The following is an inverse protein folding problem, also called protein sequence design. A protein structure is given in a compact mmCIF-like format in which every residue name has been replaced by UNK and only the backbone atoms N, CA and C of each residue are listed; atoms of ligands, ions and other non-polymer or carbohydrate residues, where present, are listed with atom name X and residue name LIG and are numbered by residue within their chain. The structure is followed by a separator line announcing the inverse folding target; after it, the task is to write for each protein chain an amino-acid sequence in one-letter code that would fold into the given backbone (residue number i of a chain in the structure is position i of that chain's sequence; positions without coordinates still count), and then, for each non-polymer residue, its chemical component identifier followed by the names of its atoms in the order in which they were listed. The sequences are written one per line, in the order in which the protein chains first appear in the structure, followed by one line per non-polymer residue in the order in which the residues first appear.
data_IF_489872903402
#
_entry.id   IF_489872903402
#
_cell.length_a   1.000
_cell.length_b   1.000
_cell.length_c   1.000
_cell.angle_alpha   90.00
_cell.angle_beta   90.00
_cell.angle_gamma   90.00
#
_symmetry.space_group_name_H-M   'P 1'
#
loop_
_entity.id
_entity.type
_entity.pdbx_description
1 polymer ?
#
# COMPACT_ATOMS: atom_id res chain seq x y z
N UNK A 1 -20.00 -29.42 20.64
CA UNK A 1 -18.61 -29.65 19.81
C UNK A 1 -18.72 -28.74 18.67
N UNK A 2 -19.53 -28.07 18.48
CA UNK A 2 -19.87 -27.03 17.92
C UNK A 2 -18.63 -25.18 17.64
N UNK A 3 -18.20 -24.84 18.79
CA UNK A 3 -17.39 -23.98 19.57
C UNK A 3 -16.44 -24.22 18.95
N UNK A 4 -15.66 -25.24 19.00
CA UNK A 4 -14.36 -25.65 19.10
C UNK A 4 -13.86 -25.68 17.46
N UNK A 5 -14.73 -25.90 16.66
CA UNK A 5 -14.50 -25.99 15.58
C UNK A 5 -14.63 -24.04 14.76
N UNK A 6 -15.00 -23.67 15.25
CA UNK A 6 -15.04 -22.15 14.94
C UNK A 6 -13.80 -21.35 15.35
N UNK A 7 -12.97 -21.87 16.27
CA UNK A 7 -11.85 -21.47 16.67
C UNK A 7 -10.76 -21.46 16.32
N UNK A 8 -11.13 -22.79 15.49
CA UNK A 8 -9.49 -23.67 14.91
C UNK A 8 -10.05 -22.87 13.29
N UNK A 9 -10.96 -22.90 12.97
CA UNK A 9 -10.81 -21.38 12.05
C UNK A 9 -9.96 -20.45 11.89
N UNK A 10 -10.73 -19.26 12.68
CA UNK A 10 -9.62 -18.26 13.29
C UNK A 10 -8.36 -18.29 13.59
N UNK A 11 -7.89 -19.25 13.87
CA UNK A 11 -6.59 -19.39 13.98
C UNK A 11 -5.48 -20.22 13.18
N UNK A 12 -6.54 -20.73 12.39
CA UNK A 12 -6.25 -21.63 10.93
C UNK A 12 -5.66 -20.36 9.88
N UNK A 13 -7.07 -19.57 9.68
CA UNK A 13 -7.06 -18.07 8.94
C UNK A 13 -5.96 -17.29 9.55
N UNK A 14 -5.69 -17.14 10.82
CA UNK A 14 -4.75 -15.83 11.38
C UNK A 14 -3.20 -16.06 10.98
N UNK A 15 -2.91 -17.71 11.33
CA UNK A 15 -1.87 -18.01 10.93
C UNK A 15 -1.06 -18.12 9.35
N UNK A 16 -2.51 -18.73 8.26
CA UNK A 16 -1.81 -18.25 6.85
C UNK A 16 -1.83 -16.73 6.68
N UNK A 17 -2.39 -16.05 7.24
CA UNK A 17 -2.48 -14.64 7.34
C UNK A 17 -0.67 -14.16 7.87
N UNK A 18 -0.42 -14.40 9.15
CA UNK A 18 0.73 -14.07 9.27
C UNK A 18 2.01 -14.60 8.49
N UNK A 19 1.18 -16.38 7.73
CA UNK A 19 2.66 -16.87 7.27
C UNK A 19 2.88 -15.98 6.18
N UNK A 20 1.77 -15.35 5.30
CA UNK A 20 1.89 -14.74 4.16
C UNK A 20 2.37 -13.54 4.00
N UNK A 21 2.23 -12.87 5.42
CA UNK A 21 2.60 -11.48 5.85
C UNK A 21 4.33 -11.85 6.10
N UNK A 22 4.89 -12.48 6.79
CA UNK A 22 6.40 -13.07 7.02
C UNK A 22 6.98 -13.86 5.70
N UNK A 23 5.98 -14.46 4.55
CA UNK A 23 6.90 -14.34 3.39
C UNK A 23 7.14 -13.61 2.34
N UNK A 24 6.24 -12.26 2.40
CA UNK A 24 6.24 -10.73 1.55
C UNK A 24 7.52 -10.36 2.50
N UNK A 25 7.32 -10.55 3.79
CA UNK A 25 8.76 -9.84 4.01
C UNK A 25 10.01 -10.57 3.62
N UNK A 26 10.24 -11.73 3.64
CA UNK A 26 11.31 -12.45 3.18
C UNK A 26 12.45 -12.01 2.06
N UNK A 27 11.17 -11.95 0.85
CA UNK A 27 11.25 -11.45 -0.58
C UNK A 27 11.79 -9.98 -0.33
N UNK A 28 11.21 -9.06 0.42
CA UNK A 28 11.98 -7.74 0.57
C UNK A 28 13.39 -7.78 1.39
N UNK A 29 14.08 -8.65 1.86
CA UNK A 29 15.27 -8.46 2.33
C UNK A 29 16.50 -7.37 1.63
N UNK A 30 15.99 -7.30 0.28
CA UNK A 30 16.59 -6.04 -0.58
C UNK A 30 16.59 -4.78 0.14
N UNK A 31 17.38 -3.84 0.63
CA UNK A 31 16.97 -2.83 0.94
C UNK A 31 16.90 -2.06 -0.02
N UNK A 32 15.73 -1.49 -0.70
CA UNK A 32 15.02 -0.69 -1.92
C UNK A 32 15.96 0.01 -2.64
N UNK A 33 16.45 0.22 -3.57
CA UNK A 33 17.48 0.77 -4.33
C UNK A 33 16.88 2.44 -4.50
N UNK A 34 17.99 3.07 -3.71
CA UNK A 34 18.43 4.61 -3.26
C UNK A 34 17.13 5.23 -5.00
N UNK A 35 16.96 6.17 -4.22
CA UNK A 35 16.37 7.14 -5.64
C UNK A 35 16.66 8.26 -5.40
N UNK A 36 16.19 9.13 -6.30
CA UNK A 36 16.66 10.82 -6.23
C UNK A 36 15.12 11.23 -5.71
N UNK A 37 14.71 10.65 -4.77
CA UNK A 37 13.42 11.67 -3.53
C UNK A 37 14.40 12.33 -2.74
N UNK A 38 13.33 13.19 -2.07
CA UNK A 38 14.00 14.33 -0.98
C UNK A 38 13.42 13.37 0.56
N UNK A 39 12.40 12.62 -0.02
CA UNK A 39 12.26 11.47 1.10
C UNK A 39 13.39 10.17 1.43
N UNK A 40 14.16 10.39 0.22
CA UNK A 40 15.10 9.29 0.38
C UNK A 40 16.80 9.42 1.26
N UNK A 41 16.84 8.56 2.25
CA UNK A 41 18.43 8.96 3.00
C UNK A 41 19.31 7.92 2.17
N UNK A 42 18.74 7.76 1.62
CA UNK A 42 20.34 6.30 1.22
C UNK A 42 21.36 7.26 -0.19
N UNK A 43 22.50 6.60 -0.23
CA UNK A 43 23.37 7.43 -0.75
C UNK A 43 23.07 8.56 -2.30
N UNK A 44 21.81 8.18 -3.40
CA UNK A 44 21.67 8.76 -4.28
C UNK A 44 20.71 9.64 -4.03
N UNK A 45 19.88 9.44 -2.48
CA UNK A 45 18.51 9.84 -2.39
C UNK A 45 18.89 12.06 -2.30
N UNK A 46 17.71 12.84 -2.11
CA UNK A 46 18.22 14.22 -2.23
C UNK A 46 17.86 14.69 -0.48
N UNK A 47 17.85 13.98 0.60
CA UNK A 47 16.80 14.38 1.41
C UNK A 47 17.83 15.88 1.90
N UNK A 48 19.53 15.27 1.65
CA UNK A 48 20.28 16.36 2.16
C UNK A 48 20.07 17.60 1.42
N UNK A 49 20.33 17.73 0.17
CA UNK A 49 19.90 18.55 -0.52
C UNK A 49 19.07 19.40 -0.35
N UNK A 50 17.70 18.98 -0.19
CA UNK A 50 16.46 19.58 0.36
C UNK A 50 16.59 20.31 1.84
N UNK A 51 17.54 19.46 2.78
CA UNK A 51 17.51 19.96 4.14
C UNK A 51 18.38 21.34 3.75
N UNK A 52 19.81 21.33 2.91
CA UNK A 52 20.61 22.26 2.74
C UNK A 52 19.56 23.56 2.29
N UNK A 53 18.92 23.23 1.14
CA UNK A 53 18.08 24.28 0.56
C UNK A 53 17.30 25.32 1.70
N UNK A 54 16.18 24.56 2.48
CA UNK A 54 15.77 24.87 3.89
C UNK A 54 16.60 25.66 4.38
N UNK A 55 17.30 25.39 5.28
CA UNK A 55 18.46 25.59 5.87
C UNK A 55 18.98 27.02 5.77
N UNK A 56 19.09 26.89 4.06
CA UNK A 56 19.86 28.33 3.92
C UNK A 56 18.54 29.28 3.18
N UNK A 57 17.30 29.12 3.74
CA UNK A 57 16.05 30.05 3.66
C UNK A 57 15.85 30.32 2.24
N UNK A 58 15.98 29.17 1.13
CA UNK A 58 15.03 28.86 0.10
C UNK A 58 13.78 28.27 0.41
N UNK A 59 13.11 29.24 -0.01
CA UNK A 59 11.44 28.46 0.07
C UNK A 59 11.17 26.87 -0.70
N UNK A 60 11.75 26.23 -0.57
CA UNK A 60 11.70 24.49 -0.68
C UNK A 60 10.25 24.04 -0.31
N UNK A 61 9.51 23.51 -0.91
CA UNK A 61 8.51 22.27 -0.58
C UNK A 61 8.58 21.22 -1.55
N UNK A 62 8.06 20.28 -0.99
CA UNK A 62 7.28 18.81 -1.67
C UNK A 62 6.04 19.19 -2.51
N UNK A 63 6.27 18.66 -3.49
CA UNK A 63 5.09 18.70 -4.24
C UNK A 63 4.35 17.43 -4.77
N UNK A 64 3.73 16.66 -3.97
CA UNK A 64 2.62 15.38 -3.79
C UNK A 64 1.34 15.18 -4.73
N UNK A 65 1.62 15.99 -5.40
CA UNK A 65 -0.08 16.06 -6.40
C UNK A 65 0.72 15.95 -8.27
N UNK A 66 -0.37 15.75 -8.79
CA UNK A 66 -0.45 15.83 -10.35
C UNK A 66 -0.35 16.99 -10.52
N UNK A 67 0.54 16.97 -11.57
CA UNK A 67 0.88 18.27 -12.26
C UNK A 67 -0.07 19.48 -12.44
N UNK A 68 -1.28 18.83 -12.27
CA UNK A 68 -2.27 19.54 -13.18
C UNK A 68 -2.71 20.84 -11.94
N UNK A 69 -2.53 20.04 -10.77
CA UNK A 69 -2.60 20.89 -9.17
C UNK A 69 -1.48 21.76 -8.80
N UNK A 70 -0.65 21.94 -10.19
CA UNK A 70 0.28 22.78 -9.71
C UNK A 70 -0.24 24.34 -9.26
N UNK A 71 1.07 24.70 -7.85
CA UNK A 71 0.25 26.16 -7.23
C UNK A 71 1.09 27.44 -8.08
N UNK A 72 0.22 28.39 -8.70
CA UNK A 72 0.78 29.27 -9.62
C UNK A 72 1.72 29.91 -8.81
N UNK A 73 1.94 30.01 -6.94
CA UNK A 73 3.14 30.70 -6.52
C UNK A 73 4.46 29.71 -6.33
N UNK A 74 4.23 28.52 -7.18
CA UNK A 74 5.65 27.94 -7.57
C UNK A 74 6.22 28.45 -8.61
N UNK A 75 7.66 29.06 -9.06
CA UNK A 75 8.23 29.88 -9.47
C UNK A 75 9.77 28.78 -9.86
N UNK A 76 9.98 27.91 -9.34
CA UNK A 76 11.05 26.57 -9.59
C UNK A 76 10.35 25.03 -8.98
N UNK A 77 10.28 24.33 -10.28
CA UNK A 77 10.10 22.99 -9.77
C UNK A 77 11.54 22.13 -10.57
N UNK A 78 11.03 21.58 -9.30
CA UNK A 78 12.69 20.13 -9.72
C UNK A 78 11.94 19.08 -10.30
N UNK A 79 12.29 18.15 -11.51
CA UNK A 79 11.86 16.93 -11.35
C UNK A 79 13.10 16.10 -11.45
N UNK A 80 13.22 14.76 -10.95
CA UNK A 80 13.99 13.84 -10.60
C UNK A 80 13.49 12.83 -11.41
N UNK A 81 15.17 12.07 -11.80
CA UNK A 81 15.03 11.07 -12.60
C UNK A 81 14.41 10.05 -12.06
N UNK A 82 13.13 8.90 -12.02
CA UNK A 82 12.58 7.81 -11.68
C UNK A 82 12.70 6.60 -12.22
N UNK A 83 13.45 5.97 -12.67
CA UNK A 83 13.98 5.00 -13.57
C UNK A 83 14.66 3.94 -12.42
N UNK A 84 14.84 3.83 -11.53
CA UNK A 84 15.07 2.94 -10.51
C UNK A 84 13.90 2.97 -9.33
N UNK A 85 13.21 4.03 -9.56
CA UNK A 85 12.00 3.93 -8.48
C UNK A 85 10.98 2.99 -8.89
N UNK A 86 10.91 1.57 -7.97
CA UNK A 86 9.73 0.32 -8.11
C UNK A 86 8.16 1.28 -7.97
N UNK A 87 8.39 2.54 -7.26
CA UNK A 87 6.66 3.03 -7.04
C UNK A 87 6.48 4.41 -8.21
N UNK A 88 7.88 4.53 -9.41
CA UNK A 88 7.15 6.25 -10.35
C UNK A 88 6.13 6.01 -10.99
N UNK A 89 6.10 7.10 -10.98
CA UNK A 89 4.68 7.60 -11.81
C UNK A 89 5.28 8.33 -12.93
N UNK A 90 5.45 7.66 -13.91
CA UNK A 90 6.41 8.47 -14.90
C UNK A 90 5.57 9.48 -15.79
N UNK A 91 6.37 9.91 -16.15
CA UNK A 91 5.40 11.55 -17.06
C UNK A 91 4.91 10.93 -18.33
N UNK A 92 3.54 11.27 -18.73
CA UNK A 92 3.28 11.42 -19.70
C UNK A 92 2.58 12.80 -20.85
N UNK A 93 2.62 12.43 -22.05
CA UNK A 93 2.32 13.15 -22.88
C UNK A 93 1.43 15.23 -22.45
N UNK A 94 0.64 14.34 -21.61
CA UNK A 94 -0.60 16.15 -20.79
C UNK A 94 0.28 16.35 -19.65
N UNK A 95 1.58 15.80 -18.90
CA UNK A 95 2.26 16.40 -18.08
C UNK A 95 3.88 17.11 -19.06
N UNK A 96 4.10 16.50 -20.09
CA UNK A 96 5.08 17.37 -20.65
C UNK A 96 4.07 18.69 -21.40
N UNK A 97 3.35 18.60 -21.80
CA UNK A 97 2.84 19.85 -22.03
C UNK A 97 2.46 20.53 -21.11
N UNK A 98 2.01 20.31 -20.00
CA UNK A 98 1.51 21.31 -18.60
C UNK A 98 3.09 21.69 -18.16
N UNK A 99 4.33 20.97 -17.91
CA UNK A 99 5.41 21.31 -17.91
C UNK A 99 5.96 22.67 -18.79
N UNK A 100 5.60 22.15 -20.31
CA UNK A 100 5.97 23.53 -21.23
C UNK A 100 5.14 24.70 -21.28
N UNK A 101 3.74 25.14 -20.97
CA UNK A 101 2.89 25.83 -20.42
C UNK A 101 3.84 26.79 -19.18
N UNK A 102 4.27 25.43 -18.62
CA UNK A 102 4.73 26.42 -16.62
C UNK A 102 6.31 27.21 -17.28
N UNK A 103 7.29 26.32 -18.10
CA UNK A 103 8.21 27.25 -18.44
C UNK A 103 7.74 27.99 -19.69
N UNK A 104 6.92 28.22 -20.58
CA UNK A 104 6.60 29.40 -21.09
C UNK A 104 6.14 30.56 -20.30
N UNK A 105 5.50 30.12 -19.36
CA UNK A 105 4.80 31.05 -18.60
C UNK A 105 5.50 31.98 -17.55
N UNK A 106 6.74 31.46 -17.61
CA UNK A 106 8.12 32.32 -16.87
C UNK A 106 8.65 30.83 -15.45
N UNK A 107 8.07 29.69 -15.37
CA UNK A 107 8.48 29.18 -14.62
C UNK A 107 10.04 28.91 -15.07
N UNK A 108 10.69 28.45 -13.87
CA UNK A 108 12.07 27.79 -13.52
C UNK A 108 11.74 25.80 -13.79
N UNK A 109 12.15 25.32 -14.87
CA UNK A 109 12.29 23.68 -14.67
C UNK A 109 13.47 23.51 -14.85
N UNK A 110 14.02 22.96 -13.35
CA UNK A 110 15.02 22.19 -13.24
C UNK A 110 14.53 20.77 -12.96
N UNK A 111 15.44 20.47 -14.37
CA UNK A 111 15.14 18.88 -14.88
C UNK A 111 16.72 17.99 -14.80
N UNK A 112 16.57 16.75 -13.81
CA UNK A 112 17.71 16.11 -12.98
C UNK A 112 17.48 14.74 -13.42
N UNK A 113 17.48 14.32 -14.90
CA UNK A 113 17.42 13.16 -15.11
C UNK A 113 18.89 13.06 -16.02
N UNK A 114 18.59 11.23 -16.12
CA UNK A 114 19.98 10.80 -17.17
C UNK A 114 19.65 10.16 -18.48
N UNK A 115 18.42 10.23 -18.55
CA UNK A 115 18.47 10.35 -20.29
C UNK A 115 17.31 11.59 -20.31
N UNK A 116 17.33 11.73 -21.53
CA UNK A 116 16.22 13.66 -22.31
C UNK A 116 16.51 12.67 -23.52
N UNK A 117 14.87 12.42 -23.85
CA UNK A 117 15.09 11.59 -25.43
C UNK A 117 14.36 13.12 -26.21
N UNK A 118 14.55 14.22 -26.18
CA UNK A 118 14.11 15.65 -26.87
C UNK A 118 12.25 15.96 -26.64
N UNK A 119 11.73 15.98 -27.68
CA UNK A 119 10.58 17.25 -27.53
C UNK A 119 9.81 16.73 -27.23
N UNK A 120 9.40 15.61 -26.25
CA UNK A 120 8.47 14.68 -25.79
C UNK A 120 8.36 14.18 -24.54
N UNK A 121 9.74 14.78 -23.77
CA UNK A 121 10.20 14.75 -22.41
C UNK A 121 9.97 15.40 -21.08
N UNK A 122 10.28 15.04 -20.06
CA UNK A 122 10.19 15.72 -18.97
C UNK A 122 10.82 17.59 -18.95
N UNK A 123 11.58 17.62 -19.97
CA UNK A 123 12.16 18.81 -20.22
C UNK A 123 11.58 19.09 -21.93
N UNK A 124 11.03 20.40 -21.54
CA UNK A 124 10.55 20.90 -22.85
C UNK A 124 11.69 21.51 -23.70
N UNK A 125 12.06 20.94 -25.20
CA UNK A 125 12.61 21.61 -25.80
C UNK A 125 14.21 21.15 -25.37
N UNK A 126 14.83 21.03 -24.76
CA UNK A 126 15.95 20.30 -24.69
C UNK A 126 16.45 19.08 -26.05
N UNK A 127 18.17 19.14 -26.06
CA UNK A 127 18.45 18.06 -26.68
C UNK A 127 18.22 16.29 -26.57
N UNK A 128 18.80 15.87 -27.34
CA UNK A 128 18.95 14.31 -26.48
C UNK A 128 20.50 14.20 -26.00
N UNK A 129 20.18 13.29 -25.27
CA UNK A 129 21.31 12.55 -24.13
C UNK A 129 22.48 11.34 -24.96
N UNK A 130 23.39 11.43 -24.98
CA UNK A 130 24.15 9.95 -25.20
C UNK A 130 24.55 8.92 -23.96
N UNK A 131 24.53 7.80 -23.81
CA UNK A 131 25.33 7.17 -22.49
C UNK A 131 26.70 7.70 -22.82
N UNK A 132 27.42 7.96 -21.98
CA UNK A 132 29.00 8.06 -21.99
C UNK A 132 29.52 8.09 -19.80
N UNK A 133 30.23 7.30 -20.13
CA UNK A 133 30.53 6.70 -18.45
C UNK A 133 32.01 7.84 -18.27
N UNK A 134 31.91 8.93 -17.77
CA UNK A 134 32.60 9.99 -17.29
C UNK A 134 32.71 10.20 -16.00
N UNK A 135 33.52 11.19 -15.05
CA UNK A 135 33.24 11.64 -13.99
C UNK A 135 33.85 12.69 -13.68
N UNK A 136 33.00 13.65 -12.88
CA UNK A 136 33.11 14.88 -13.07
C UNK A 136 33.07 15.78 -13.92
N UNK A 137 32.61 17.13 -14.05
CA UNK A 137 32.91 17.96 -14.74
C UNK A 137 33.29 19.47 -14.48
N UNK A 138 33.69 20.23 -15.28
CA UNK A 138 34.03 21.81 -15.12
C UNK A 138 32.81 22.27 -15.98
N UNK A 139 33.18 24.04 -15.25
CA UNK A 139 32.40 25.00 -15.87
C UNK A 139 32.76 25.23 -16.90
N UNK A 140 31.73 25.54 -18.26
CA UNK A 140 32.01 25.93 -19.37
C UNK A 140 31.54 27.74 -19.26
N UNK A 141 30.22 27.86 -18.85
CA UNK A 141 29.97 29.54 -19.35
C UNK A 141 29.91 29.46 -17.42
N UNK A 142 30.28 31.27 -17.34
CA UNK A 142 30.08 31.78 -16.37
C UNK A 142 28.91 32.60 -16.40
N UNK A 143 27.70 32.21 -15.13
CA UNK A 143 26.30 32.61 -15.24
C UNK A 143 25.86 32.50 -14.37
N UNK A 144 24.71 32.72 -13.63
CA UNK A 144 24.31 32.99 -12.58
C UNK A 144 24.47 31.61 -11.73
N UNK A 145 23.97 30.42 -12.48
CA UNK A 145 24.06 29.15 -12.04
C UNK A 145 25.85 28.49 -11.59
N UNK A 146 26.52 29.42 -12.47
CA UNK A 146 28.10 28.50 -12.23
C UNK A 146 28.78 29.33 -11.10
N UNK A 147 27.94 30.55 -10.94
CA UNK A 147 28.89 31.76 -9.61
C UNK A 147 29.36 30.61 -8.49
N UNK A 148 30.71 30.86 -8.56
CA UNK A 148 31.36 29.91 -7.50
C UNK A 148 31.44 28.79 -7.52
N UNK A 149 31.21 28.40 -8.84
CA UNK A 149 31.46 27.39 -9.32
C UNK A 149 32.93 26.68 -10.25
N UNK A 150 33.73 26.23 -9.76
CA UNK A 150 34.61 25.39 -10.82
C UNK A 150 34.58 24.09 -11.52
N UNK A 151 34.36 23.21 -10.61
CA UNK A 151 34.09 21.73 -10.97
C UNK A 151 33.26 20.93 -9.85
N UNK A 152 32.69 20.06 -10.81
CA UNK A 152 31.63 19.17 -9.63
C UNK A 152 32.65 17.68 -9.88
N UNK A 153 32.38 17.23 -8.82
CA UNK A 153 32.25 15.66 -8.82
C UNK A 153 31.60 14.89 -8.78
N UNK A 154 31.67 13.44 -9.81
CA UNK A 154 31.40 12.54 -9.23
C UNK A 154 30.72 11.83 -10.45
N UNK A 155 29.86 10.10 -10.35
CA UNK A 155 29.66 9.57 -11.89
C UNK A 155 28.62 10.01 -12.90
N UNK A 156 29.01 10.37 -14.23
CA UNK A 156 27.95 11.11 -14.90
C UNK A 156 28.39 10.01 -16.10
N UNK A 157 26.90 9.39 -16.41
CA UNK A 157 26.55 8.40 -17.11
C UNK A 157 26.06 8.39 -18.55
N UNK A 158 25.44 9.86 -18.37
CA UNK A 158 24.78 10.51 -19.88
C UNK A 158 25.44 11.66 -20.15
N UNK A 159 25.55 12.48 -21.39
CA UNK A 159 25.79 13.92 -21.86
C UNK A 159 25.26 14.02 -22.72
N UNK A 160 24.67 15.85 -22.93
CA UNK A 160 24.82 16.19 -24.35
C UNK A 160 25.47 16.32 -25.06
N UNK A 161 25.10 16.01 -26.10
CA UNK A 161 26.61 15.71 -27.27
C UNK A 161 27.31 17.42 -28.02
N UNK A 162 28.12 17.86 -28.09
CA UNK A 162 28.51 18.98 -28.45
C UNK A 162 28.35 19.36 -29.60
N UNK A 163 28.06 18.40 -30.70
CA UNK A 163 27.45 18.92 -31.46
C UNK A 163 26.14 19.48 -31.65
N UNK A 164 25.33 19.40 -30.82
CA UNK A 164 23.68 20.19 -30.72
C UNK A 164 23.69 21.10 -29.39
N UNK A 165 24.22 22.28 -29.49
CA UNK A 165 24.36 23.00 -28.53
C UNK A 165 22.99 23.82 -28.10
N UNK A 166 22.15 23.51 -28.19
CA UNK A 166 20.32 23.77 -28.30
C UNK A 166 20.67 24.83 -27.03
N UNK A 167 21.59 25.12 -26.33
CA UNK A 167 21.09 26.05 -25.10
C UNK A 167 22.47 26.66 -24.49
N UNK A 168 22.68 27.22 -23.37
CA UNK A 168 24.16 27.67 -22.61
C UNK A 168 24.88 26.47 -21.96
N UNK A 169 25.50 26.35 -22.13
CA UNK A 169 26.07 24.62 -21.48
C UNK A 169 26.99 25.47 -20.22
N UNK A 170 26.50 24.98 -18.93
CA UNK A 170 27.08 24.90 -17.88
C UNK A 170 28.41 24.37 -17.66
N UNK A 171 28.10 22.76 -17.60
CA UNK A 171 28.85 22.20 -16.71
C UNK A 171 29.23 21.00 -18.27
N UNK A 172 30.56 20.77 -18.80
CA UNK A 172 30.95 19.49 -19.49
C UNK A 172 32.30 19.07 -18.77
N UNK A 173 32.14 17.68 -19.67
CA UNK A 173 33.51 17.29 -19.30
C UNK A 173 34.25 17.34 -20.65
N UNK A 174 35.08 16.35 -20.91
CA UNK A 174 36.27 15.63 -22.23
C UNK A 174 34.90 15.16 -23.14
N UNK A 175 33.86 14.28 -22.87
CA UNK A 175 33.23 13.78 -23.64
C UNK A 175 31.50 14.72 -24.46
N UNK A 176 31.64 15.88 -23.58
CA UNK A 176 30.03 16.40 -23.56
C UNK A 176 29.47 17.26 -22.98
N UNK A 177 28.47 17.87 -22.79
CA UNK A 177 27.81 18.98 -21.64
C UNK A 177 26.83 18.02 -20.50
N UNK A 178 27.14 18.54 -19.25
CA UNK A 178 26.54 17.78 -18.68
C UNK A 178 25.06 18.40 -18.09
N UNK A 179 25.46 19.61 -18.03
CA UNK A 179 23.97 20.54 -17.88
C UNK A 179 24.22 21.51 -18.31
N UNK A 180 22.74 22.07 -19.01
CA UNK A 180 22.56 23.22 -20.22
C UNK A 180 21.06 23.94 -19.65
N UNK A 181 21.49 24.98 -19.74
CA UNK A 181 20.16 26.06 -19.68
C UNK A 181 19.69 26.38 -20.74
N UNK A 182 18.25 26.20 -21.02
CA UNK A 182 17.75 26.64 -21.86
C UNK A 182 16.44 27.77 -22.32
N UNK A 183 16.82 28.82 -22.95
CA UNK A 183 15.53 29.90 -23.40
C UNK A 183 14.48 29.20 -23.13
N UNK A 184 12.85 28.80 -22.91
CA UNK A 184 11.84 28.71 -23.44
C UNK A 184 10.51 29.43 -23.13
N UNK A 185 9.91 30.13 -23.63
CA UNK A 185 9.61 31.06 -23.51
C UNK A 185 10.03 32.70 -22.82
N UNK A 186 9.12 32.63 -21.77
CA UNK A 186 9.58 33.55 -20.85
C UNK A 186 10.31 33.12 -19.46
N UNK A 187 10.24 31.68 -19.51
CA UNK A 187 11.42 30.62 -18.33
C UNK A 187 12.44 30.35 -18.99
N UNK A 188 12.93 29.30 -18.36
CA UNK A 188 13.58 28.50 -18.61
C UNK A 188 13.79 26.95 -18.03
N UNK A 189 14.80 26.15 -19.13
CA UNK A 189 14.84 24.61 -18.42
C UNK A 189 16.61 24.64 -18.14
N UNK A 190 16.30 24.24 -16.80
CA UNK A 190 18.05 23.77 -16.52
C UNK A 190 18.08 22.27 -16.55
N UNK A 191 18.41 21.92 -17.77
CA UNK A 191 18.73 20.04 -17.56
C UNK A 191 20.13 19.82 -17.43
N UNK A 192 20.23 18.98 -16.30
CA UNK A 192 21.25 17.85 -15.65
C UNK A 192 21.26 16.54 -16.22
N UNK A 193 21.77 15.63 -16.71
CA UNK A 193 22.35 14.45 -16.95
C UNK A 193 22.50 13.59 -16.09
N UNK A 194 22.89 14.17 -15.14
CA UNK A 194 24.04 13.31 -13.87
C UNK A 194 23.21 13.57 -12.54
N UNK A 195 22.53 12.87 -12.34
CA UNK A 195 21.27 12.97 -11.14
C UNK A 195 22.07 12.68 -9.61
N UNK A 196 23.33 11.55 -10.15
CA UNK A 196 24.27 10.97 -8.94
C UNK A 196 24.68 12.58 -8.39
N UNK A 197 25.15 12.89 -8.50
CA UNK A 197 26.10 14.55 -8.39
C UNK A 197 25.53 14.89 -7.09
N UNK A 198 23.52 15.11 -7.16
CA UNK A 198 23.06 15.65 -6.03
C UNK A 198 22.55 14.83 -5.07
N UNK A 199 22.88 13.32 -5.02
CA UNK A 199 22.59 12.36 -3.89
C UNK A 199 23.53 12.43 -2.47
N UNK A 200 22.96 12.49 -1.36
CA UNK A 200 23.21 12.67 -0.39
C UNK A 200 25.23 12.52 -0.11
N UNK A 201 25.42 11.16 -1.26
CA UNK A 201 26.80 10.83 -1.12
C UNK A 201 27.42 11.93 -1.73
N UNK A 202 27.33 12.64 -2.44
CA UNK A 202 27.57 13.27 -3.42
C UNK A 202 28.03 14.83 -2.97
N UNK A 203 26.90 14.93 -2.17
CA UNK A 203 26.63 16.60 -1.78
C UNK A 203 27.79 17.32 -0.78
N UNK A 204 28.49 16.11 0.09
CA UNK A 204 29.41 16.98 0.87
C UNK A 204 30.81 17.99 -0.70
N UNK A 205 30.47 17.56 -1.78
CA UNK A 205 31.16 18.16 -2.74
C UNK A 205 30.67 19.53 -2.68
N UNK A 206 31.66 20.50 -2.32
CA UNK A 206 31.25 21.68 -2.42
C UNK A 206 31.07 22.43 -3.51
N UNK A 207 31.46 22.02 -4.89
CA UNK A 207 30.83 22.87 -6.06
C UNK A 207 29.64 21.77 -6.70
N UNK A 208 29.20 20.53 -6.40
CA UNK A 208 28.19 20.28 -6.48
C UNK A 208 27.25 20.61 -5.37
N UNK A 209 27.17 20.93 -3.94
CA UNK A 209 26.11 21.80 -3.35
C UNK A 209 25.90 22.89 -4.42
N UNK A 210 27.39 24.11 -4.25
CA UNK A 210 27.03 25.28 -4.68
C UNK A 210 26.37 24.85 -6.55
N UNK A 211 26.70 24.25 -6.95
CA UNK A 211 25.85 24.35 -8.10
C UNK A 211 24.41 23.97 -8.37
N UNK A 212 23.85 23.06 -7.01
CA UNK A 212 22.83 22.44 -7.25
C UNK A 212 21.50 23.62 -6.68
N UNK A 213 22.53 24.56 -5.47
CA UNK A 213 21.78 25.60 -5.05
C UNK A 213 21.94 26.53 -5.78
N UNK A 214 22.51 26.82 -7.06
CA UNK A 214 22.45 28.32 -7.36
C UNK A 214 21.42 28.00 -8.42
N UNK A 215 21.35 26.07 -9.03
CA UNK A 215 20.19 26.08 -10.16
C UNK A 215 18.91 26.57 -9.77
N UNK A 216 18.92 25.53 -7.97
CA UNK A 216 17.30 26.08 -8.15
C UNK A 216 16.93 27.43 -6.97
N UNK A 217 17.98 28.06 -6.57
CA UNK A 217 17.25 29.46 -5.73
C UNK A 217 17.20 30.22 -6.74
N UNK A 218 16.60 31.46 -6.19
CA UNK A 218 16.87 32.86 -7.41
C UNK A 218 15.99 33.18 -8.15
N UNK A 219 15.15 32.42 -7.96
CA UNK A 219 13.94 32.36 -8.84
C UNK A 219 12.32 32.19 -8.40
N UNK A 220 12.44 32.60 -7.36
CA UNK A 220 11.42 32.29 -6.41
C UNK A 220 10.83 30.66 -5.64
N UNK A 221 10.14 30.40 -5.15
CA UNK A 221 9.66 29.51 -3.84
C UNK A 221 9.57 28.39 -5.15
N UNK A 222 10.44 27.59 -4.83
CA UNK A 222 10.84 25.94 -5.48
C UNK A 222 9.98 24.64 -4.60
N UNK A 223 9.81 23.84 -5.97
CA UNK A 223 8.97 22.48 -5.67
C UNK A 223 9.75 21.22 -6.24
N UNK A 224 9.80 19.94 -5.57
CA UNK A 224 10.49 19.10 -5.42
C UNK A 224 9.26 18.92 -5.94
N UNK A 225 9.23 17.53 -7.21
CA UNK A 225 7.91 16.72 -7.83
C UNK A 225 8.45 15.13 -7.03
N UNK A 226 7.67 14.71 -5.94
CA UNK A 226 7.83 13.81 -4.83
C UNK A 226 7.05 12.87 -5.77
N UNK A 227 5.35 13.74 -6.45
CA UNK A 227 4.81 12.64 -7.28
C UNK A 227 5.13 11.79 -8.57
N UNK A 228 5.94 11.96 -8.96
CA UNK A 228 7.03 11.12 -10.30
C UNK A 228 7.64 9.86 -9.15
N UNK A 229 7.94 10.19 -7.97
CA UNK A 229 8.27 9.06 -6.95
C UNK A 229 7.38 8.03 -6.39
N UNK A 230 5.81 8.29 -6.59
CA UNK A 230 4.56 7.41 -5.98
C UNK A 230 4.41 8.46 -5.08
N UNK A 231 5.11 9.42 -4.11
CA UNK A 231 4.47 10.22 -3.13
C UNK A 231 2.83 10.63 -3.38
N UNK A 232 2.11 10.69 -2.64
CA UNK A 232 1.09 11.63 -2.67
C UNK A 232 0.30 11.61 -1.45
N UNK A 233 -0.67 13.34 -1.23
CA UNK A 233 -0.99 13.81 -0.53
C UNK A 233 -2.45 13.60 -0.10
N UNK A 234 -3.33 12.47 -1.05
CA UNK A 234 -4.26 11.39 -0.95
C UNK A 234 -3.80 10.44 -0.78
N UNK A 235 -2.42 9.69 -0.10
CA UNK A 235 -2.45 8.30 0.02
C UNK A 235 -3.64 7.85 1.30
N UNK A 236 -4.62 7.00 0.62
CA UNK A 236 -5.08 6.16 1.86
C UNK A 236 -4.25 4.72 2.21
N UNK A 237 -4.50 3.98 3.39
CA UNK A 237 -3.80 3.18 3.85
C UNK A 237 -3.80 1.94 2.63
N UNK A 238 -5.40 2.04 2.06
CA UNK A 238 -5.38 1.53 1.09
C UNK A 238 -4.04 1.10 -0.41
N UNK A 239 -4.14 2.31 -0.45
CA UNK A 239 -2.99 2.32 -1.94
C UNK A 239 -1.46 2.13 -1.64
N UNK A 240 -1.27 2.30 -0.26
CA UNK A 240 0.27 1.63 0.09
C UNK A 240 0.52 0.07 0.33
N UNK A 241 -0.73 -0.42 0.60
CA UNK A 241 -0.76 -2.36 0.42
C UNK A 241 -0.03 -2.77 -0.49
N UNK A 242 1.04 -3.49 -0.31
CA UNK A 242 1.88 -4.72 -1.57
C UNK A 242 0.56 -4.94 -2.33
N UNK A 243 0.21 -5.56 -3.21
CA UNK A 243 -0.98 -6.22 -4.25
C UNK A 243 -1.14 -7.45 -3.35
N UNK A 244 -0.17 -8.31 -3.07
CA UNK A 244 -0.64 -9.37 -2.25
C UNK A 244 -1.18 -9.35 -1.38
N UNK A 245 -0.72 -8.22 -0.15
CA UNK A 245 -1.72 -8.05 0.97
C UNK A 245 -3.26 -7.39 1.01
N UNK A 246 -3.35 -6.85 -0.30
CA UNK A 246 -4.92 -6.04 -0.82
C UNK A 246 -5.56 -7.22 -1.44
N UNK A 247 -4.71 -8.44 -1.93
CA UNK A 247 -5.62 -9.45 -1.93
C UNK A 247 -5.50 -10.49 -1.36
N UNK A 248 -5.16 -10.38 -0.20
CA UNK A 248 -5.09 -11.50 1.33
C UNK A 248 -6.53 -10.64 2.24
N UNK A 249 -6.51 -9.31 1.97
CA UNK A 249 -7.59 -8.68 2.69
C UNK A 249 -8.98 -8.95 1.55
N UNK A 250 -8.72 -8.93 0.45
CA UNK A 250 -10.23 -9.03 -0.11
C UNK A 250 -10.28 -10.92 0.02
N UNK A 251 -9.72 -12.03 -0.16
CA UNK A 251 -9.36 -13.11 0.43
C UNK A 251 -10.82 -13.22 1.89
N UNK A 252 -9.89 -12.64 2.77
CA UNK A 252 -10.12 -12.48 4.16
C UNK A 252 -11.96 -12.42 4.16
N UNK A 253 -12.01 -11.15 3.56
CA UNK A 253 -13.43 -10.28 3.32
C UNK A 253 -14.32 -11.52 2.66
N UNK A 254 -13.85 -12.06 1.67
CA UNK A 254 -14.46 -12.94 0.98
C UNK A 254 -14.76 -14.69 1.74
N UNK A 255 -13.89 -14.88 2.83
CA UNK A 255 -14.37 -16.28 3.72
C UNK A 255 -15.09 -15.56 4.97
N UNK A 256 -14.86 -14.37 5.30
CA UNK A 256 -15.85 -13.82 6.30
C UNK A 256 -17.53 -13.68 5.78
N UNK A 257 -17.19 -13.59 4.60
CA UNK A 257 -18.88 -13.14 3.48
C UNK A 257 -19.50 -14.78 3.48
N UNK A 258 -18.89 -15.30 3.03
CA UNK A 258 -19.35 -17.15 2.98
C UNK A 258 -19.41 -17.46 4.25
N UNK A 259 -19.02 -17.22 5.08
CA UNK A 259 -19.11 -17.81 6.51
C UNK A 259 -20.40 -17.29 7.43
N UNK A 260 -20.95 -15.64 6.99
CA UNK A 260 -21.87 -15.65 7.03
C UNK A 260 -22.90 -15.65 6.33
N UNK A 261 -22.71 -15.95 5.40
CA UNK A 261 -23.94 -16.52 4.47
C UNK A 261 -24.28 -18.40 4.86
N UNK A 262 -23.22 -19.02 5.27
CA UNK A 262 -23.18 -20.52 6.17
C UNK A 262 -23.79 -20.21 7.14
N UNK A 263 -23.55 -19.69 7.67
CA UNK A 263 -23.91 -19.53 9.37
C UNK A 263 -25.64 -18.72 9.13
N UNK A 264 -26.25 -18.05 8.31
CA UNK A 264 -27.50 -17.49 7.93
C UNK A 264 -28.33 -18.55 6.76
N UNK A 265 -27.78 -19.33 6.20
CA UNK A 265 -28.35 -20.13 5.38
C UNK A 265 -28.49 -21.80 6.10
N UNK A 266 -29.58 -22.02 6.46
CA UNK A 266 -29.43 -23.16 7.35
C UNK A 266 -29.49 -24.45 6.23
N UNK A 267 -27.95 -25.15 5.84
CA UNK A 267 -27.96 -26.30 4.85
C UNK A 267 -28.79 -27.22 5.78
N UNK A 268 -29.40 -27.74 6.61
CA UNK A 268 -29.90 -28.88 7.43
C UNK A 268 -31.00 -28.82 8.19
N UNK A 269 -32.17 -29.26 8.14
CA UNK A 269 -32.96 -29.39 8.68
C UNK A 269 -33.22 -29.07 10.34
N UNK A 270 -34.13 -28.62 11.17
CA UNK A 270 -33.64 -28.08 12.17
C UNK A 270 -33.92 -29.73 12.97
N UNK A 271 -32.57 -30.16 13.78
CA UNK A 271 -32.19 -31.48 14.64
C UNK A 271 -33.42 -30.54 15.48
N UNK A 272 -34.88 -31.82 15.59
CA UNK A 272 -36.26 -31.73 16.22
C UNK A 272 -34.89 -32.96 17.38
N UNK A 273 -34.87 -32.65 18.70
CA UNK A 273 -34.91 -33.61 19.33
C UNK A 273 -35.49 -34.62 19.48
N UNK A 274 -35.48 -35.76 19.53
CA UNK A 274 -35.97 -36.99 19.52
C UNK A 274 -37.25 -36.57 20.73
N UNK A 275 -38.52 -36.68 20.62
CA UNK A 275 -39.02 -36.34 21.80
C UNK A 275 -38.92 -36.92 22.77
N UNK A 276 -38.66 -36.60 24.52
CA UNK A 276 -37.85 -36.94 25.34
C UNK A 276 -39.48 -38.46 25.31
N UNK A 277 -38.63 -39.73 25.68
CA UNK A 277 -39.96 -40.55 25.81
C UNK A 277 -40.31 -40.43 27.74
N UNK A 278 -41.50 -39.44 26.76
CA UNK A 278 -42.94 -39.59 27.99
C UNK A 278 -43.23 -41.19 28.16
N UNK A 279 -42.66 -41.45 29.34
CA UNK A 279 -42.93 -42.92 29.82
C UNK A 279 -44.44 -42.51 30.35
N UNK A 280 -45.43 -43.03 28.83
CA UNK A 280 -46.58 -42.79 28.90
C UNK A 280 -47.80 -43.20 30.51
N UNK A 281 -47.78 -42.34 31.21
CA UNK A 281 -48.62 -42.68 32.67
C UNK A 281 -49.54 -43.25 32.19
N UNK A 282 -50.12 -43.70 31.08
CA UNK A 282 -51.70 -44.08 30.48
C UNK A 282 -51.12 -45.44 30.25
N UNK A 283 -50.07 -46.11 30.02
CA UNK A 283 -49.67 -47.56 30.12
C UNK A 283 -49.83 -48.39 31.17
N UNK A 284 -49.07 -47.30 32.53
CA UNK A 284 -48.88 -47.82 33.77
C UNK A 284 -50.39 -47.90 34.41
N UNK A 285 -51.46 -47.10 33.94
CA UNK A 285 -52.67 -47.10 34.50
C UNK A 285 -52.89 -47.54 34.01
N UNK A 286 -53.17 -48.19 32.60
CA UNK A 286 -53.62 -49.48 31.75
C UNK A 286 -53.85 -51.04 32.67
N UNK A 287 -51.99 -50.95 32.56
CA UNK A 287 -51.48 -52.05 33.73
C UNK A 287 -51.81 -52.30 34.69
N UNK A 288 -52.07 -51.62 35.45
CA UNK A 288 -52.60 -51.95 37.11
C UNK A 288 -53.84 -52.13 36.97
N UNK A 289 -55.30 -51.29 36.17
CA UNK A 289 -56.29 -51.71 35.54
C UNK A 289 -57.05 -52.88 35.50
N UNK A 290 -55.80 -53.65 34.42
CA UNK A 290 -56.14 -55.31 33.88
C UNK A 290 -55.91 -55.82 35.02
N UNK A 291 -54.67 -55.68 35.68
CA UNK A 291 -54.71 -56.57 36.92
C UNK A 291 -55.72 -56.38 38.11
N UNK A 292 -56.39 -55.25 38.41
CA UNK A 292 -57.31 -55.33 39.39
C UNK A 292 -58.71 -56.05 38.82
N UNK A 293 -58.48 -56.08 37.76
CA UNK A 293 -59.87 -56.79 36.82
C UNK A 293 -59.41 -58.40 37.08
N UNK A 294 -58.08 -58.52 37.05
CA UNK A 294 -57.88 -60.20 36.69
C UNK A 294 -57.98 -60.68 38.20
N UNK A 295 -57.69 -59.71 39.40
CA UNK A 295 -57.61 -59.79 40.99
C UNK A 295 -59.47 -60.04 41.39
N UNK A 296 -60.31 -59.09 40.64
CA UNK A 296 -61.62 -59.68 40.90
C UNK A 296 -62.54 -60.33 40.40
N UNK A 297 -61.89 -61.40 39.62
CA UNK A 297 -62.54 -62.57 38.97
C UNK A 297 -62.36 -63.89 40.25
N UNK A 298 -61.69 -63.44 41.43
CA UNK A 298 -62.53 -64.85 42.37
C UNK A 298 -63.62 -64.67 43.19
N UNK A 299 -64.70 -64.76 42.94
CA UNK A 299 -66.15 -65.27 43.69
C UNK A 299 -66.16 -65.78 45.23
N UNK A 300 -67.08 -65.51 46.08
CA UNK A 300 -66.53 -66.14 47.01
C UNK A 300 -67.52 -67.42 46.56
N UNK A 301 -66.48 -68.36 47.34
CA UNK A 301 -67.19 -69.55 47.17
C UNK A 301 -68.99 -69.83 47.90
N UNK A 302 -69.51 -69.37 46.93
CA UNK A 302 -71.34 -69.82 47.52
C UNK A 302 -71.20 -70.97 48.73
N UNK A 303 -70.54 -72.16 48.32
CA UNK A 303 -70.73 -73.11 49.14
C UNK A 303 -70.40 -72.78 50.86
N UNK A 304 -69.27 -71.75 50.99
CA UNK A 304 -68.50 -71.51 52.36
C UNK A 304 -69.49 -70.63 53.07
N UNK A 305 -70.63 -69.94 52.02
CA UNK A 305 -71.37 -69.27 52.65
C UNK A 305 -72.84 -69.89 53.42
N UNK A 306 -72.66 -70.63 52.56
CA UNK A 306 -74.50 -71.65 52.58
C UNK A 306 -73.85 -72.55 53.75
N UNK A 307 -72.59 -73.31 53.97
CA UNK A 307 -72.04 -74.29 55.04
C UNK A 307 -72.32 -73.20 56.38
N UNK A 308 -71.57 -72.07 56.08
CA UNK A 308 -71.52 -71.36 57.48
C UNK A 308 -73.14 -70.71 58.35
N UNK A 309 -73.91 -70.44 57.15
CA UNK A 309 -75.34 -70.28 57.34
C UNK A 309 -75.92 -71.65 58.51
N UNK A 310 -75.90 -72.94 57.73
CA UNK A 310 -76.72 -74.44 57.96
C UNK A 310 -76.05 -74.31 59.39
N UNK A 311 -74.40 -74.74 59.45
CA UNK A 311 -74.19 -74.71 60.74
C UNK A 311 -74.56 -74.01 62.32
N UNK A 312 -74.60 -72.33 61.61
CA UNK A 312 -75.33 -71.52 62.90
C UNK A 312 -76.99 -72.09 62.75
N UNK A 313 -78.00 -72.61 61.93
CA UNK A 313 -79.15 -72.93 62.63
C UNK A 313 -79.01 -74.18 63.25
N UNK A 314 -78.41 -74.68 63.13
CA UNK A 314 -77.87 -76.35 63.81
C UNK A 314 -78.00 -76.02 65.24
N UNK A 315 -76.34 -75.33 65.61
CA UNK A 315 -76.59 -74.71 66.77
C UNK A 315 -77.64 -73.90 67.57
N UNK A 316 -78.39 -73.58 67.10
CA UNK A 316 -79.53 -72.84 67.80
C UNK A 316 -80.46 -74.22 68.17
N UNK A 317 -80.76 -75.26 67.18
CA UNK A 317 -81.86 -76.04 67.77
C UNK A 317 -81.01 -76.94 68.72
N UNK A 318 -80.14 -76.65 69.10
CA UNK A 318 -79.41 -78.01 70.49
C UNK A 318 -78.88 -77.34 71.72
N UNK A 319 -79.28 -75.79 71.44
CA UNK A 319 -79.26 -75.08 73.19
C UNK A 319 -80.62 -74.16 73.59
#
# INVERSE_FOLDING_TARGET
MTKLRSELVVVIVGALLLALLAYGNEATKKAPPSVYSTFDTGPNGYRALYEVLRTAGVPVRRFERVLGLLDPSIRTLIVTGYENDPFAKPLDEHDAARLRRFVESGGRLVAIDAEFAGSDDVAPGVGTTVQNAGTGAIVLARTAYTQGVTRVRGSIGWIFPFAEPHGIPLLANAHGMVAVAYRVGHGEVIAITAPALFGNAQLRNAGNLRFAYNAIAGHGPAAFDEYVHGYDDNVSLWSVLPSEVRAAVWIVLAIVVLALIGANVPFAPPHLAAPADERDSSNYITAIARLLRRSRRRPPDEDVVWQAAIDFQRRKEHA
#
